data_IF_307183736419
#
_entry.id   IF_307183736419
#
_cell.length_a   1.000
_cell.length_b   1.000
_cell.length_c   1.000
_cell.angle_alpha   90.00
_cell.angle_beta   90.00
_cell.angle_gamma   90.00
#
_symmetry.space_group_name_H-M   'P 1'
#
loop_
_entity.id
_entity.type
_entity.pdbx_description
1 polymer ?
#
# COMPACT_ATOMS: atom_id res chain seq x y z
N UNK A 1 62.49 -127.62 -105.13
CA UNK A 1 62.15 -127.32 -104.09
C UNK A 1 60.78 -125.99 -104.58
N UNK A 2 59.96 -125.35 -103.98
CA UNK A 2 59.14 -124.84 -104.55
C UNK A 2 59.04 -123.41 -104.20
N UNK A 3 58.13 -123.26 -105.35
CA UNK A 3 57.97 -121.20 -105.38
C UNK A 3 57.31 -120.34 -104.33
N UNK A 4 56.56 -121.48 -103.55
CA UNK A 4 55.50 -121.15 -102.37
C UNK A 4 56.21 -120.51 -101.25
N UNK A 5 57.21 -120.78 -101.72
CA UNK A 5 57.54 -120.01 -99.61
C UNK A 5 58.14 -118.62 -99.87
N UNK A 6 58.61 -118.03 -101.34
CA UNK A 6 59.41 -117.08 -101.63
C UNK A 6 57.99 -115.86 -101.09
N UNK A 7 56.96 -116.52 -102.34
CA UNK A 7 55.70 -115.65 -102.15
C UNK A 7 55.10 -115.33 -100.53
N UNK A 8 55.20 -116.54 -99.67
CA UNK A 8 54.60 -116.26 -98.40
C UNK A 8 55.76 -115.27 -97.74
N UNK A 9 57.24 -115.50 -97.81
CA UNK A 9 57.71 -114.53 -97.16
C UNK A 9 57.91 -112.81 -97.49
N UNK A 10 57.29 -112.67 -98.92
CA UNK A 10 56.93 -111.42 -99.09
C UNK A 10 55.63 -110.39 -98.37
N UNK A 11 54.73 -111.68 -98.62
CA UNK A 11 53.35 -110.98 -97.73
C UNK A 11 53.29 -111.16 -96.84
N UNK A 12 54.80 -111.63 -95.82
CA UNK A 12 54.81 -111.69 -94.22
C UNK A 12 55.35 -109.91 -94.23
N UNK A 13 56.54 -109.37 -94.73
CA UNK A 13 57.32 -108.60 -94.80
C UNK A 13 55.88 -107.69 -95.06
N UNK A 14 55.14 -107.28 -96.14
CA UNK A 14 54.38 -106.47 -96.55
C UNK A 14 53.66 -106.44 -95.49
N UNK A 15 53.28 -107.43 -94.97
CA UNK A 15 52.00 -107.45 -93.51
C UNK A 15 53.24 -106.59 -92.34
N UNK A 16 54.17 -107.00 -92.09
CA UNK A 16 54.74 -106.45 -90.92
C UNK A 16 55.13 -105.43 -91.71
N UNK A 17 55.56 -104.72 -92.35
CA UNK A 17 55.74 -102.94 -92.67
C UNK A 17 54.40 -102.49 -92.53
N UNK A 18 53.01 -102.80 -93.06
CA UNK A 18 51.75 -102.54 -92.41
C UNK A 18 51.69 -102.03 -91.26
N UNK A 19 52.00 -103.13 -90.47
CA UNK A 19 51.70 -103.36 -89.16
C UNK A 19 52.56 -102.20 -88.38
N UNK A 20 53.70 -102.21 -88.48
CA UNK A 20 54.92 -101.30 -88.25
C UNK A 20 54.56 -99.85 -88.37
N UNK A 21 54.19 -99.33 -89.56
CA UNK A 21 54.10 -98.04 -90.40
C UNK A 21 52.51 -97.68 -89.15
N UNK A 22 51.39 -98.73 -89.22
CA UNK A 22 49.94 -98.53 -88.34
C UNK A 22 50.26 -98.73 -87.10
N UNK A 23 51.32 -98.68 -86.52
CA UNK A 23 51.42 -98.97 -84.96
C UNK A 23 52.14 -97.10 -84.63
N UNK A 24 53.15 -97.33 -85.62
CA UNK A 24 53.96 -95.67 -85.67
C UNK A 24 52.77 -94.48 -85.34
N UNK A 25 51.59 -94.45 -86.85
CA UNK A 25 50.65 -93.51 -86.56
C UNK A 25 50.13 -94.23 -85.48
N UNK A 26 49.82 -94.90 -85.13
CA UNK A 26 48.91 -95.30 -83.97
C UNK A 26 49.31 -94.52 -82.41
N UNK A 27 50.49 -94.77 -82.24
CA UNK A 27 51.70 -93.88 -81.56
C UNK A 27 51.41 -92.26 -81.72
N UNK A 28 51.48 -91.88 -82.85
CA UNK A 28 51.62 -90.63 -82.79
C UNK A 28 50.18 -89.97 -82.86
N UNK A 29 49.23 -90.66 -83.27
CA UNK A 29 47.70 -90.77 -82.80
C UNK A 29 47.47 -89.99 -81.67
N UNK A 30 47.89 -91.34 -80.71
CA UNK A 30 47.14 -91.36 -79.48
C UNK A 30 48.24 -89.79 -78.30
N UNK A 31 49.62 -90.24 -79.10
CA UNK A 31 50.12 -88.97 -78.30
C UNK A 31 49.87 -87.48 -78.99
N UNK A 32 49.25 -87.42 -80.47
CA UNK A 32 48.88 -86.14 -80.20
C UNK A 32 47.51 -85.72 -80.05
N UNK A 33 46.94 -87.43 -79.49
CA UNK A 33 45.37 -87.06 -78.91
C UNK A 33 45.63 -86.90 -77.43
N UNK A 34 46.65 -87.24 -76.39
CA UNK A 34 46.69 -86.77 -75.28
C UNK A 34 47.73 -85.79 -74.90
N UNK A 35 48.61 -85.00 -76.30
CA UNK A 35 49.03 -84.01 -75.68
C UNK A 35 48.17 -82.74 -76.30
N UNK A 36 46.68 -82.73 -76.87
CA UNK A 36 45.47 -82.11 -77.06
C UNK A 36 45.35 -82.04 -75.99
N UNK A 37 44.44 -83.24 -75.13
CA UNK A 37 43.57 -83.21 -73.92
C UNK A 37 44.66 -82.35 -72.71
N UNK A 38 45.95 -82.75 -72.60
CA UNK A 38 46.76 -81.77 -71.74
C UNK A 38 46.59 -80.28 -72.49
N UNK A 39 46.88 -80.20 -73.30
CA UNK A 39 46.82 -78.95 -73.42
C UNK A 39 45.71 -77.87 -73.63
N UNK A 40 43.79 -78.65 -73.24
CA UNK A 40 42.83 -78.66 -72.72
C UNK A 40 42.65 -78.52 -71.32
N UNK A 41 43.66 -79.26 -70.58
CA UNK A 41 43.56 -79.39 -69.57
C UNK A 41 44.21 -78.40 -68.77
N UNK A 42 45.11 -77.90 -69.48
CA UNK A 42 46.18 -76.29 -69.27
C UNK A 42 45.48 -75.17 -69.33
N UNK A 43 44.53 -75.09 -70.28
CA UNK A 43 43.54 -74.21 -70.28
C UNK A 43 42.56 -74.09 -69.29
N UNK A 44 42.05 -74.67 -68.96
CA UNK A 44 40.79 -74.98 -68.28
C UNK A 44 41.70 -74.54 -66.91
N UNK A 45 42.83 -75.01 -66.33
CA UNK A 45 43.70 -74.78 -64.92
C UNK A 45 44.27 -73.31 -65.17
N UNK A 46 44.11 -72.67 -66.13
CA UNK A 46 44.43 -70.89 -66.46
C UNK A 46 43.02 -70.42 -66.00
N UNK A 47 41.92 -71.06 -67.05
CA UNK A 47 40.88 -69.96 -67.14
C UNK A 47 40.23 -70.36 -65.63
N UNK A 48 40.49 -71.61 -64.55
CA UNK A 48 40.23 -71.51 -63.43
C UNK A 48 40.70 -70.47 -62.48
N UNK A 49 42.21 -70.47 -63.10
CA UNK A 49 42.99 -69.75 -61.77
C UNK A 49 42.50 -68.25 -62.23
N UNK A 50 42.62 -68.04 -63.11
CA UNK A 50 42.09 -66.53 -64.03
C UNK A 50 40.75 -66.02 -62.83
N UNK A 51 39.75 -66.85 -62.87
CA UNK A 51 38.57 -67.03 -62.58
C UNK A 51 38.75 -66.97 -60.62
N UNK A 52 39.93 -67.53 -60.53
CA UNK A 52 39.89 -67.57 -58.82
C UNK A 52 40.86 -66.27 -58.26
N UNK A 53 41.70 -65.74 -58.80
CA UNK A 53 41.99 -64.51 -59.07
C UNK A 53 40.97 -63.43 -59.28
N UNK A 54 39.99 -63.55 -60.32
CA UNK A 54 38.97 -62.22 -60.24
C UNK A 54 38.04 -62.44 -59.23
N UNK A 55 37.63 -63.33 -58.71
CA UNK A 55 36.96 -63.85 -57.88
C UNK A 55 37.67 -63.10 -56.04
N UNK A 56 39.19 -63.31 -56.17
CA UNK A 56 39.69 -62.69 -54.83
C UNK A 56 39.88 -61.22 -54.79
N UNK A 57 39.76 -60.51 -56.39
CA UNK A 57 39.50 -58.81 -56.11
C UNK A 57 38.75 -58.71 -55.70
N UNK A 58 37.23 -59.25 -56.10
CA UNK A 58 35.96 -59.45 -55.86
C UNK A 58 35.84 -59.24 -54.15
N UNK A 59 36.41 -60.18 -53.68
CA UNK A 59 36.46 -60.29 -52.23
C UNK A 59 37.14 -58.94 -51.01
N UNK A 60 38.25 -58.79 -52.13
CA UNK A 60 38.95 -57.42 -51.22
C UNK A 60 38.56 -56.36 -51.21
N UNK A 61 37.67 -55.79 -52.92
CA UNK A 61 36.78 -55.04 -53.26
C UNK A 61 35.51 -54.75 -51.92
N UNK A 62 34.89 -56.13 -51.64
CA UNK A 62 33.73 -56.50 -50.80
C UNK A 62 33.73 -56.13 -49.49
N UNK A 63 35.37 -56.69 -49.09
CA UNK A 63 36.05 -56.24 -47.93
C UNK A 63 35.86 -55.03 -47.32
N UNK A 64 36.73 -54.23 -48.48
CA UNK A 64 36.96 -52.66 -48.38
C UNK A 64 35.39 -52.32 -48.14
N UNK A 65 34.57 -52.26 -49.28
CA UNK A 65 33.72 -51.95 -48.64
C UNK A 65 32.43 -51.97 -47.38
N UNK A 66 32.81 -53.53 -46.84
CA UNK A 66 32.09 -53.76 -45.58
C UNK A 66 32.74 -53.09 -44.11
N UNK A 67 34.38 -52.76 -44.59
CA UNK A 67 34.91 -51.88 -43.52
C UNK A 67 34.37 -50.45 -43.66
N UNK A 68 34.27 -50.13 -44.93
CA UNK A 68 33.86 -48.30 -44.69
C UNK A 68 32.12 -48.67 -44.43
N UNK A 69 31.13 -49.45 -44.88
CA UNK A 69 29.98 -49.77 -44.18
C UNK A 69 29.37 -49.49 -42.84
N UNK A 70 30.71 -50.50 -41.96
CA UNK A 70 30.94 -50.68 -40.90
C UNK A 70 31.71 -49.64 -39.89
N UNK A 71 32.09 -48.31 -40.76
CA UNK A 71 32.39 -47.05 -40.28
C UNK A 71 31.23 -46.14 -39.98
N UNK A 72 30.85 -46.45 -41.07
CA UNK A 72 29.73 -45.37 -41.56
C UNK A 72 28.24 -45.66 -40.16
N UNK A 73 28.66 -46.91 -39.96
CA UNK A 73 27.20 -47.35 -39.02
C UNK A 73 27.60 -47.23 -37.69
N UNK A 74 28.77 -47.16 -37.25
CA UNK A 74 29.40 -46.61 -36.23
C UNK A 74 29.36 -45.08 -36.04
N UNK A 75 29.61 -44.38 -37.14
CA UNK A 75 29.37 -42.54 -37.24
C UNK A 75 27.67 -42.64 -37.15
N UNK A 76 26.60 -43.09 -37.44
CA UNK A 76 25.64 -42.87 -37.18
C UNK A 76 24.91 -43.25 -36.23
N UNK A 77 25.45 -44.25 -35.38
CA UNK A 77 24.76 -45.08 -34.35
C UNK A 77 25.20 -43.41 -33.13
N UNK A 78 26.76 -43.05 -33.14
CA UNK A 78 27.19 -41.76 -32.40
C UNK A 78 26.18 -40.80 -32.49
N UNK A 79 25.99 -39.96 -33.84
CA UNK A 79 24.79 -39.53 -33.93
C UNK A 79 23.43 -39.43 -33.64
N UNK A 80 22.92 -40.91 -33.77
CA UNK A 80 21.88 -41.02 -32.95
C UNK A 80 21.71 -40.80 -31.46
N UNK A 81 22.95 -40.93 -30.89
CA UNK A 81 23.45 -41.17 -29.42
C UNK A 81 23.13 -39.64 -28.96
N UNK A 82 23.95 -39.01 -29.84
CA UNK A 82 24.06 -37.81 -29.55
C UNK A 82 22.69 -36.90 -29.41
N UNK A 83 22.05 -37.00 -30.33
CA UNK A 83 20.70 -36.45 -30.72
C UNK A 83 19.29 -37.14 -29.76
N UNK A 84 19.56 -38.48 -29.56
CA UNK A 84 18.67 -39.14 -28.38
C UNK A 84 18.81 -38.25 -27.13
N UNK A 85 20.56 -38.26 -26.70
CA UNK A 85 20.56 -37.12 -25.71
C UNK A 85 20.22 -35.85 -25.03
N UNK A 86 20.62 -35.20 -26.19
CA UNK A 86 19.54 -33.83 -26.44
C UNK A 86 18.22 -33.70 -26.64
N UNK A 87 17.38 -34.43 -27.42
CA UNK A 87 16.38 -34.88 -26.90
C UNK A 87 15.72 -34.72 -25.96
N UNK A 88 16.17 -35.29 -24.87
CA UNK A 88 15.78 -35.82 -23.66
C UNK A 88 16.46 -34.88 -22.83
N UNK A 89 17.60 -33.86 -22.62
CA UNK A 89 18.03 -33.12 -22.23
C UNK A 89 16.39 -31.58 -22.68
N UNK A 90 16.88 -31.43 -23.88
CA UNK A 90 15.40 -30.52 -24.37
C UNK A 90 14.40 -30.56 -23.78
N UNK A 91 13.76 -32.19 -23.37
CA UNK A 91 12.40 -32.31 -22.82
C UNK A 91 12.21 -32.27 -21.40
N UNK A 92 13.13 -32.34 -20.59
CA UNK A 92 13.95 -32.15 -18.99
C UNK A 92 13.75 -30.56 -18.65
N UNK A 93 13.86 -29.64 -19.81
CA UNK A 93 14.18 -28.19 -20.01
C UNK A 93 13.08 -27.93 -19.80
N UNK A 94 12.12 -27.99 -20.57
CA UNK A 94 10.70 -27.77 -21.13
C UNK A 94 9.54 -28.40 -20.21
N UNK A 95 9.90 -29.69 -19.28
CA UNK A 95 9.32 -30.09 -18.54
C UNK A 95 9.40 -28.80 -17.19
N UNK A 96 10.83 -28.49 -17.08
CA UNK A 96 11.15 -27.63 -15.78
C UNK A 96 10.17 -26.40 -16.09
N UNK A 97 10.39 -25.95 -17.09
CA UNK A 97 9.84 -24.54 -17.32
C UNK A 97 8.05 -24.58 -17.86
N UNK A 98 7.77 -25.36 -17.93
CA UNK A 98 6.39 -25.92 -17.51
C UNK A 98 5.74 -25.57 -16.18
N UNK A 99 6.74 -26.25 -15.51
CA UNK A 99 6.62 -26.53 -13.67
C UNK A 99 6.79 -24.83 -12.84
N UNK A 100 7.56 -24.05 -13.56
CA UNK A 100 7.86 -22.89 -13.01
C UNK A 100 6.43 -21.61 -13.65
N UNK A 101 6.02 -22.17 -14.77
CA UNK A 101 5.03 -21.48 -15.43
C UNK A 101 3.56 -21.83 -14.56
N UNK A 102 3.36 -22.81 -14.12
CA UNK A 102 2.57 -23.27 -13.62
C UNK A 102 2.34 -22.73 -11.74
N UNK A 103 3.62 -22.65 -11.03
CA UNK A 103 3.34 -22.35 -9.92
C UNK A 103 3.34 -20.61 -10.07
N UNK A 104 3.67 -19.51 -11.22
CA UNK A 104 3.67 -18.72 -11.33
C UNK A 104 2.22 -18.27 -11.50
N UNK A 105 1.43 -19.37 -12.87
CA UNK A 105 0.25 -18.91 -12.85
C UNK A 105 -0.92 -19.59 -11.66
N UNK A 106 -0.47 -20.70 -10.68
CA UNK A 106 -1.43 -20.24 -9.44
C UNK A 106 -0.53 -18.98 -8.70
N UNK A 107 0.35 -18.38 -8.48
CA UNK A 107 0.39 -17.37 -7.58
C UNK A 107 -0.32 -16.12 -8.17
N UNK A 108 -0.36 -15.90 -9.38
CA UNK A 108 -1.38 -15.38 -10.39
C UNK A 108 -2.68 -14.96 -9.86
N UNK A 109 -3.21 -16.58 -9.74
CA UNK A 109 -4.32 -17.19 -9.38
C UNK A 109 -5.04 -16.68 -8.06
N UNK A 110 -4.23 -16.96 -7.22
CA UNK A 110 -4.45 -16.24 -6.19
C UNK A 110 -4.19 -14.55 -5.66
N UNK A 111 -3.76 -13.88 -6.60
CA UNK A 111 -3.78 -12.69 -6.31
C UNK A 111 -5.09 -11.96 -7.19
N UNK A 112 -5.32 -12.73 -8.14
CA UNK A 112 -6.90 -12.23 -8.97
C UNK A 112 -7.46 -12.58 -7.74
N UNK A 113 -7.86 -14.27 -7.10
CA UNK A 113 -8.60 -14.06 -5.93
C UNK A 113 -8.46 -13.47 -5.06
N UNK A 114 -7.56 -12.98 -4.62
CA UNK A 114 -7.41 -11.67 -3.61
C UNK A 114 -8.11 -10.69 -4.50
N UNK A 115 -7.88 -10.08 -5.17
CA UNK A 115 -8.82 -9.06 -5.53
C UNK A 115 -10.02 -8.73 -6.06
N UNK A 116 -10.21 -9.82 -6.40
CA UNK A 116 -11.90 -10.12 -6.74
C UNK A 116 -12.64 -10.37 -5.62
N UNK A 117 -12.34 -10.90 -3.90
CA UNK A 117 -12.71 -10.57 -2.73
C UNK A 117 -12.75 -8.86 -2.03
N UNK A 118 -11.74 -7.89 -2.61
CA UNK A 118 -11.43 -7.24 -2.57
C UNK A 118 -12.68 -6.60 -3.36
N UNK A 119 -12.27 -6.69 -4.57
CA UNK A 119 -13.60 -6.34 -5.54
C UNK A 119 -14.95 -6.18 -4.79
N UNK A 120 -15.38 -7.40 -4.40
CA UNK A 120 -16.45 -7.91 -3.94
C UNK A 120 -16.65 -7.43 -2.74
N UNK A 121 -16.12 -6.89 -2.07
CA UNK A 121 -15.87 -5.71 -0.31
C UNK A 121 -16.90 -4.56 -0.55
N UNK A 122 -16.18 -4.17 -2.00
CA UNK A 122 -16.34 -2.64 -2.09
C UNK A 122 -18.00 -2.77 -3.50
N UNK A 123 -18.53 -3.78 -3.97
CA UNK A 123 -19.33 -3.82 -4.57
C UNK A 123 -20.39 -3.80 -3.43
N UNK A 124 -20.52 -5.01 -2.72
CA UNK A 124 -21.51 -4.94 -1.63
C UNK A 124 -21.71 -3.60 -0.82
N UNK A 125 -20.83 -2.66 -0.79
CA UNK A 125 -20.58 -1.79 0.23
C UNK A 125 -21.56 -0.50 -0.18
N UNK A 126 -21.97 -0.03 -1.10
CA UNK A 126 -22.66 0.95 -2.31
C UNK A 126 -24.11 0.61 -2.80
N UNK A 127 -24.91 0.48 -1.71
CA UNK A 127 -26.52 0.73 -2.34
C UNK A 127 -26.92 2.28 -1.65
N UNK A 128 -25.55 3.42 -1.67
CA UNK A 128 -26.28 4.46 -1.02
C UNK A 128 -27.17 4.76 -1.38
N UNK A 129 -28.41 5.15 -0.95
CA UNK A 129 -29.58 6.20 -1.66
C UNK A 129 -28.98 7.33 -2.00
N UNK A 130 -28.41 8.23 -3.05
CA UNK A 130 -27.96 8.90 -3.44
C UNK A 130 -29.26 10.33 -3.19
N UNK A 131 -30.11 10.06 -3.25
CA UNK A 131 -31.73 11.01 -3.27
C UNK A 131 -31.69 11.64 -1.91
N UNK A 132 -31.51 10.44 -0.72
CA UNK A 132 -31.32 10.53 0.66
C UNK A 132 -30.40 11.36 0.98
N UNK A 133 -29.06 10.63 0.46
CA UNK A 133 -27.65 11.85 0.74
C UNK A 133 -27.80 12.89 0.48
N UNK A 134 -28.23 13.26 -1.04
CA UNK A 134 -28.02 14.60 -1.11
C UNK A 134 -29.11 15.65 -0.12
N UNK A 135 -30.73 15.07 0.63
CA UNK A 135 -31.38 15.91 1.25
C UNK A 135 -30.77 15.76 2.38
N UNK A 136 -29.83 14.62 3.17
CA UNK A 136 -28.82 14.67 4.62
C UNK A 136 -28.12 16.03 4.06
N UNK A 137 -27.42 16.42 3.12
CA UNK A 137 -26.89 17.75 3.28
C UNK A 137 -27.24 18.78 3.03
N UNK A 138 -28.33 18.82 2.25
CA UNK A 138 -29.03 19.92 2.70
C UNK A 138 -30.10 20.48 3.84
N UNK A 139 -30.42 19.21 4.78
CA UNK A 139 -30.49 19.92 5.96
C UNK A 139 -29.71 19.75 6.84
N UNK A 140 -28.11 19.29 6.80
CA UNK A 140 -27.04 19.58 7.35
C UNK A 140 -26.64 21.02 7.24
N UNK A 141 -26.80 21.48 6.18
CA UNK A 141 -26.17 22.88 5.70
C UNK A 141 -27.62 23.73 6.12
N UNK A 142 -28.37 24.00 6.07
CA UNK A 142 -29.87 24.46 6.67
C UNK A 142 -29.57 24.40 7.96
N UNK A 143 -29.09 23.54 8.85
CA UNK A 143 -28.87 23.89 10.20
C UNK A 143 -28.17 24.35 10.77
N UNK A 144 -26.42 24.10 10.22
CA UNK A 144 -25.26 24.91 10.11
C UNK A 144 -25.53 26.54 10.04
N UNK A 145 -26.54 26.63 8.99
CA UNK A 145 -27.02 28.06 8.99
C UNK A 145 -27.89 28.71 9.82
N UNK A 146 -28.70 28.04 10.29
CA UNK A 146 -29.67 29.01 10.94
C UNK A 146 -30.32 28.43 12.40
N UNK A 147 -29.37 27.58 12.97
CA UNK A 147 -29.67 27.03 14.13
C UNK A 147 -28.66 27.33 15.37
N UNK A 148 -27.76 28.10 15.04
CA UNK A 148 -26.79 28.48 15.84
C UNK A 148 -27.04 29.49 17.21
N UNK A 149 -27.24 29.09 18.18
CA UNK A 149 -27.93 29.85 19.69
C UNK A 149 -27.32 31.32 19.56
N UNK A 150 -25.94 31.53 18.99
CA UNK A 150 -25.90 32.84 19.12
C UNK A 150 -25.52 33.63 17.80
N UNK A 151 -25.64 35.42 17.89
CA UNK A 151 -25.03 35.94 17.36
C UNK A 151 -23.62 37.00 17.61
N UNK A 152 -23.49 37.34 16.57
CA UNK A 152 -22.06 38.65 17.23
C UNK A 152 -22.94 39.77 16.58
N UNK A 153 -22.84 40.67 17.55
CA UNK A 153 -23.15 42.10 17.62
C UNK A 153 -22.20 42.90 17.92
N UNK A 154 -21.89 44.26 17.65
CA UNK A 154 -21.42 45.57 18.44
C UNK A 154 -21.78 45.44 19.83
N UNK A 155 -20.44 45.59 20.55
CA UNK A 155 -21.10 45.62 22.05
C UNK A 155 -20.05 47.19 22.54
N UNK A 156 -19.17 47.59 22.13
CA UNK A 156 -18.46 48.78 22.43
C UNK A 156 -19.00 49.44 21.03
N UNK A 157 -18.95 51.40 20.90
CA UNK A 157 -19.25 52.10 20.06
C UNK A 157 -18.46 53.15 20.08
N UNK A 158 -17.37 53.66 19.22
CA UNK A 158 -16.82 54.56 19.91
C UNK A 158 -16.96 55.68 18.65
N UNK A 159 -16.72 57.05 19.00
CA UNK A 159 -16.44 57.73 17.57
C UNK A 159 -15.01 58.57 17.34
N UNK A 160 -15.13 58.25 15.77
CA UNK A 160 -13.67 59.12 15.60
C UNK A 160 -13.43 60.10 15.49
N UNK A 161 -12.09 60.59 14.82
CA UNK A 161 -11.91 62.27 14.65
C UNK A 161 -12.79 62.84 14.29
N UNK A 162 -13.55 62.25 13.05
CA UNK A 162 -14.48 63.21 12.43
C UNK A 162 -16.12 62.95 12.47
N UNK A 163 -16.31 62.16 14.10
CA UNK A 163 -17.10 62.01 14.41
C UNK A 163 -18.43 61.05 13.53
N UNK A 164 -17.16 59.94 13.25
CA UNK A 164 -18.16 58.41 12.59
C UNK A 164 -18.20 57.74 14.01
N UNK A 165 -18.82 56.39 13.96
CA UNK A 165 -19.07 55.74 14.83
C UNK A 165 -18.80 54.38 14.56
N UNK A 166 -17.40 53.65 15.47
CA UNK A 166 -16.64 52.98 14.67
C UNK A 166 -16.83 51.76 16.17
N UNK A 167 -17.25 50.35 15.50
CA UNK A 167 -17.35 49.61 16.39
C UNK A 167 -16.05 49.33 16.99
N UNK A 168 -16.18 49.27 18.38
CA UNK A 168 -14.62 48.86 19.58
C UNK A 168 -14.51 47.39 19.35
N UNK A 169 -15.71 46.58 19.77
CA UNK A 169 -15.81 45.48 19.95
C UNK A 169 -17.03 45.06 19.48
N UNK A 170 -17.09 43.42 19.63
CA UNK A 170 -18.22 42.76 19.62
C UNK A 170 -18.28 41.78 20.65
N UNK A 171 -19.76 41.11 20.80
CA UNK A 171 -19.86 40.47 21.89
C UNK A 171 -20.89 39.22 21.52
N UNK A 172 -21.17 38.01 22.18
CA UNK A 172 -22.25 37.16 21.40
C UNK A 172 -23.11 37.96 22.42
N UNK A 173 -24.85 37.38 21.38
CA UNK A 173 -25.82 37.41 21.92
C UNK A 173 -26.91 36.33 22.20
N UNK A 174 -27.12 35.75 22.92
CA UNK A 174 -28.06 34.65 22.78
C UNK A 174 -30.03 35.12 21.99
N UNK A 175 -29.79 34.41 20.73
CA UNK A 175 -30.81 34.96 19.86
C UNK A 175 -32.13 34.71 20.07
N UNK A 176 -32.47 33.78 21.36
CA UNK A 176 -33.77 33.85 22.57
C UNK A 176 -33.67 35.18 22.73
N UNK A 177 -32.70 35.44 23.55
CA UNK A 177 -32.85 36.86 23.94
C UNK A 177 -33.44 38.30 23.39
N UNK A 178 -32.48 37.88 22.14
CA UNK A 178 -33.32 38.63 20.77
C UNK A 178 -34.69 39.13 20.40
N UNK A 179 -35.24 37.63 20.53
CA UNK A 179 -36.19 37.30 20.48
C UNK A 179 -37.26 37.73 21.62
N UNK A 180 -37.21 37.63 22.32
CA UNK A 180 -37.88 38.43 23.76
C UNK A 180 -37.76 39.85 23.71
N UNK A 181 -36.68 40.33 23.30
CA UNK A 181 -36.44 41.49 23.66
C UNK A 181 -37.77 42.35 22.31
N UNK A 182 -37.20 41.78 21.21
CA UNK A 182 -38.10 41.76 19.84
C UNK A 182 -39.95 42.31 20.12
N UNK A 183 -40.24 40.80 20.83
CA UNK A 183 -41.55 40.85 21.47
C UNK A 183 -42.05 41.37 22.45
N UNK A 184 -41.34 41.82 23.22
CA UNK A 184 -41.50 42.99 24.42
C UNK A 184 -41.43 44.62 23.56
N UNK A 185 -40.81 44.91 22.62
CA UNK A 185 -41.09 45.83 22.08
C UNK A 185 -42.31 45.72 21.07
N UNK A 186 -42.79 44.76 20.40
CA UNK A 186 -43.84 44.90 19.20
C UNK A 186 -45.44 44.59 20.46
N UNK A 187 -45.13 44.14 21.76
CA UNK A 187 -46.51 44.14 22.76
C UNK A 187 -46.65 45.32 22.94
N UNK A 188 -45.70 46.49 23.35
CA UNK A 188 -45.67 47.87 23.60
C UNK A 188 -46.13 48.44 22.95
N UNK A 189 -46.37 48.26 21.19
CA UNK A 189 -46.55 49.00 20.27
C UNK A 189 -48.09 48.55 20.11
N UNK A 190 -48.55 47.33 20.55
CA UNK A 190 -49.82 47.07 20.65
C UNK A 190 -50.91 47.62 21.76
N UNK A 191 -50.59 48.10 22.53
CA UNK A 191 -51.32 48.99 23.52
C UNK A 191 -51.52 50.16 23.28
N UNK A 192 -51.10 50.63 22.23
CA UNK A 192 -51.09 52.16 22.04
C UNK A 192 -51.74 52.07 20.20
N UNK A 193 -52.49 51.84 20.24
CA UNK A 193 -53.37 51.73 19.01
C UNK A 193 -54.50 50.72 18.77
N UNK A 194 -55.85 50.59 19.22
CA UNK A 194 -56.87 49.82 18.49
C UNK A 194 -57.26 50.43 17.31
N UNK A 195 -56.86 49.49 16.05
CA UNK A 195 -57.83 48.96 15.28
C UNK A 195 -57.21 48.60 14.10
N UNK A 196 -57.03 47.16 13.93
CA UNK A 196 -57.26 46.92 12.05
C UNK A 196 -56.59 45.26 11.85
N UNK A 197 -57.76 44.12 11.19
CA UNK A 197 -57.35 43.25 10.90
C UNK A 197 -55.84 42.51 10.95
N UNK A 198 -56.41 41.43 11.41
CA UNK A 198 -55.51 40.05 10.78
C UNK A 198 -55.29 40.15 9.74
N UNK A 199 -54.34 39.44 8.99
CA UNK A 199 -53.44 39.11 7.79
C UNK A 199 -52.77 37.56 8.49
N UNK A 200 -52.97 36.43 7.80
CA UNK A 200 -52.22 35.12 8.39
C UNK A 200 -51.21 35.32 7.09
N UNK A 201 -50.38 34.69 7.29
CA UNK A 201 -49.59 34.39 6.49
C UNK A 201 -48.58 35.04 5.84
N UNK A 202 -47.49 35.35 6.45
CA UNK A 202 -46.16 34.69 5.67
C UNK A 202 -44.46 34.81 7.26
N UNK A 203 -43.96 33.76 6.98
CA UNK A 203 -43.05 33.80 7.78
C UNK A 203 -41.76 35.04 7.80
N UNK A 204 -42.83 36.01 8.44
CA UNK A 204 -41.74 37.42 9.25
C UNK A 204 -40.64 36.72 9.97
N UNK A 205 -39.40 36.56 9.39
CA UNK A 205 -38.29 36.45 10.17
C UNK A 205 -38.04 37.73 11.03
N UNK A 206 -37.68 37.40 12.30
CA UNK A 206 -37.58 38.65 13.61
C UNK A 206 -36.64 39.84 12.82
N UNK A 207 -37.30 41.29 13.02
CA UNK A 207 -36.67 42.16 12.36
C UNK A 207 -34.95 42.43 12.40
N UNK A 208 -34.40 41.95 13.81
CA UNK A 208 -33.17 41.73 14.28
C UNK A 208 -32.08 40.87 13.32
N UNK A 209 -32.92 39.85 12.77
CA UNK A 209 -32.34 39.04 11.51
C UNK A 209 -31.64 39.62 10.27
N UNK A 210 -32.16 40.80 10.10
CA UNK A 210 -32.02 41.57 8.93
C UNK A 210 -31.34 42.79 9.05
N UNK A 211 -30.76 42.90 10.16
CA UNK A 211 -29.62 44.16 10.38
C UNK A 211 -28.05 43.58 9.90
N UNK A 212 -27.93 44.68 9.14
CA UNK A 212 -26.38 44.32 9.05
C UNK A 212 -25.09 44.34 9.53
N UNK A 213 -25.49 44.63 11.06
CA UNK A 213 -24.55 44.60 12.25
C UNK A 213 -24.78 43.64 13.20
N UNK A 214 -25.38 42.35 12.44
CA UNK A 214 -25.70 40.99 12.99
C UNK A 214 -24.90 40.19 12.55
N UNK A 215 -24.31 39.01 13.25
CA UNK A 215 -23.26 38.27 12.22
C UNK A 215 -23.97 36.97 13.00
N UNK A 216 -23.99 35.91 12.46
CA UNK A 216 -23.87 34.25 12.75
C UNK A 216 -22.25 34.04 12.69
N UNK A 217 -22.09 33.15 13.47
CA UNK A 217 -20.46 32.56 13.80
C UNK A 217 -19.89 31.60 11.99
N UNK A 218 -18.94 32.18 11.82
CA UNK A 218 -18.21 31.43 10.94
C UNK A 218 -18.22 29.70 11.46
N UNK A 219 -18.91 28.88 11.01
CA UNK A 219 -19.00 27.41 10.85
C UNK A 219 -17.81 26.43 9.32
N UNK A 220 -17.17 25.66 10.23
CA UNK A 220 -16.75 24.84 8.96
C UNK A 220 -16.29 23.48 9.40
N UNK A 221 -17.02 22.29 8.22
CA UNK A 221 -17.10 21.17 9.05
C UNK A 221 -16.36 20.48 7.83
N UNK A 222 -15.47 19.59 8.19
CA UNK A 222 -15.18 18.71 7.49
C UNK A 222 -15.38 17.15 7.75
N UNK A 223 -15.28 16.38 6.96
CA UNK A 223 -15.93 14.55 6.74
C UNK A 223 -15.40 13.84 6.43
N UNK A 224 -14.58 13.06 6.86
CA UNK A 224 -13.78 11.86 5.35
C UNK A 224 -14.16 10.60 6.12
N UNK A 225 -14.79 10.13 4.94
CA UNK A 225 -14.74 8.03 5.53
C UNK A 225 -14.00 7.59 5.12
N UNK A 226 -12.89 6.89 5.85
CA UNK A 226 -11.42 6.51 5.73
C UNK A 226 -11.80 4.89 5.29
N UNK A 227 -12.88 4.40 5.45
CA UNK A 227 -13.41 3.22 4.43
C UNK A 227 -13.30 3.38 2.98
N UNK A 228 -14.48 4.56 2.61
CA UNK A 228 -14.34 4.95 0.92
C UNK A 228 -14.26 5.74 0.79
N UNK A 229 -12.94 6.61 1.36
CA UNK A 229 -12.36 8.08 0.58
C UNK A 229 -13.37 8.65 0.77
N UNK A 230 -14.85 9.09 0.72
CA UNK A 230 -15.76 9.84 0.10
C UNK A 230 -15.37 10.80 1.59
N UNK A 231 -15.40 12.24 0.92
CA UNK A 231 -15.12 13.53 1.26
C UNK A 231 -16.20 14.83 1.43
N UNK A 232 -16.83 15.07 2.50
CA UNK A 232 -17.74 16.71 2.28
C UNK A 232 -17.56 17.56 3.15
N UNK A 233 -16.87 18.59 3.03
CA UNK A 233 -16.90 19.79 3.42
C UNK A 233 -17.67 20.86 3.38
N UNK A 234 -18.38 21.57 4.43
CA UNK A 234 -19.03 22.95 4.44
C UNK A 234 -18.09 24.16 4.96
N UNK A 235 -17.77 24.69 4.08
CA UNK A 235 -16.91 26.09 4.71
C UNK A 235 -14.97 25.55 4.88
N UNK A 236 -14.55 24.35 4.84
CA UNK A 236 -13.83 23.69 5.15
C UNK A 236 -12.66 24.19 4.88
N UNK A 237 -12.49 25.17 3.67
CA UNK A 237 -11.16 26.27 3.45
C UNK A 237 -11.10 27.20 4.34
N UNK A 238 -12.08 27.55 5.26
CA UNK A 238 -11.82 28.85 6.21
C UNK A 238 -10.94 28.58 6.95
N UNK A 239 -10.26 29.55 6.84
CA UNK A 239 -9.08 29.82 7.50
C UNK A 239 -9.65 30.35 9.18
N UNK A 240 -9.12 29.71 10.27
CA UNK A 240 -9.74 29.91 11.69
C UNK A 240 -7.86 29.69 12.71
N UNK A 241 -7.76 30.37 13.49
CA UNK A 241 -6.51 30.39 14.47
C UNK A 241 -6.79 28.69 15.26
N UNK A 242 -5.91 27.93 14.84
CA UNK A 242 -5.82 26.85 15.28
C UNK A 242 -6.23 26.28 16.88
N UNK A 243 -6.15 26.95 17.92
CA UNK A 243 -6.21 27.18 18.96
C UNK A 243 -5.53 25.90 19.88
N UNK A 244 -5.92 24.94 20.09
CA UNK A 244 -4.92 23.61 20.57
C UNK A 244 -5.42 22.57 19.90
N UNK A 245 -5.81 22.58 18.76
CA UNK A 245 -6.34 21.31 17.62
C UNK A 245 -4.76 21.31 17.25
N UNK A 246 -4.20 21.74 17.46
CA UNK A 246 -2.80 22.33 16.29
C UNK A 246 -1.62 20.78 17.46
N UNK A 247 -2.09 20.77 18.47
CA UNK A 247 -0.60 20.02 19.43
C UNK A 247 -1.11 18.86 19.07
N UNK A 248 -2.27 18.14 18.11
CA UNK A 248 -2.69 16.43 18.02
C UNK A 248 -1.76 16.29 17.05
N UNK A 249 -1.63 16.77 15.80
CA UNK A 249 -0.84 17.31 14.65
C UNK A 249 0.68 17.42 15.09
N UNK A 250 1.24 18.05 16.10
CA UNK A 250 2.54 17.91 16.25
C UNK A 250 3.11 17.31 17.42
N UNK A 251 2.38 16.33 18.13
CA UNK A 251 2.86 15.02 18.94
C UNK A 251 2.96 14.37 17.75
N UNK A 252 2.02 13.72 16.77
CA UNK A 252 2.86 12.98 15.44
C UNK A 252 3.88 13.41 15.15
N UNK A 253 3.65 14.39 14.59
CA UNK A 253 5.10 15.31 14.04
C UNK A 253 6.37 14.66 14.86
N UNK A 254 6.23 14.39 16.06
CA UNK A 254 7.74 14.54 16.69
C UNK A 254 7.47 12.89 16.97
N UNK A 255 6.28 12.38 17.29
CA UNK A 255 6.52 10.67 17.33
C UNK A 255 7.01 9.87 15.81
N UNK A 256 6.33 10.42 14.70
CA UNK A 256 7.07 9.27 13.46
C UNK A 256 8.33 9.70 13.28
N UNK A 257 9.36 10.76 13.84
CA UNK A 257 10.19 10.68 13.29
C UNK A 257 11.44 9.96 14.01
N UNK A 258 11.03 9.77 15.88
CA UNK A 258 10.91 9.18 16.83
C UNK A 258 11.09 7.62 16.64
N UNK A 259 9.83 7.11 15.82
CA UNK A 259 9.82 5.82 15.07
C UNK A 259 10.37 5.29 14.44
N UNK A 260 10.79 6.11 13.46
CA UNK A 260 11.91 6.10 12.80
C UNK A 260 12.85 5.99 12.55
N UNK A 261 13.67 6.73 13.80
CA UNK A 261 15.02 6.74 14.24
C UNK A 261 14.91 5.53 15.18
N UNK A 262 13.85 4.75 15.51
CA UNK A 262 14.36 3.69 16.44
C UNK A 262 14.36 2.40 15.26
N UNK A 263 13.82 2.48 13.99
CA UNK A 263 13.85 1.44 13.40
C UNK A 263 15.02 1.57 12.76
N UNK A 264 15.35 2.63 12.08
CA UNK A 264 16.52 3.04 11.52
C UNK A 264 17.95 2.20 11.89
N UNK A 265 17.39 2.22 13.49
CA UNK A 265 18.56 1.73 14.66
C UNK A 265 18.17 0.34 14.86
N UNK A 266 17.46 -0.36 14.49
CA UNK A 266 17.17 -1.75 14.38
C UNK A 266 17.79 -2.38 12.51
N UNK A 267 17.47 -1.47 11.95
CA UNK A 267 17.76 -1.95 10.35
C UNK A 267 19.41 -2.09 10.18
N UNK A 268 20.43 -1.24 11.16
CA UNK A 268 21.61 -0.67 11.26
C UNK A 268 22.30 -2.20 11.85
N UNK A 269 21.45 -2.79 13.03
CA UNK A 269 22.41 -3.76 14.00
C UNK A 269 21.72 -5.38 13.27
N UNK A 270 20.72 -5.22 12.37
CA UNK A 270 20.47 -6.44 11.31
C UNK A 270 21.01 -6.44 10.29
N UNK A 271 21.88 -5.14 9.31
CA UNK A 271 22.52 -5.17 8.55
C UNK A 271 23.82 -5.58 8.87
N UNK A 272 24.19 -5.73 9.95
CA UNK A 272 25.59 -5.53 11.20
C UNK A 272 25.32 -7.31 11.81
N UNK A 273 24.32 -7.77 11.52
CA UNK A 273 24.19 -9.39 12.47
C UNK A 273 24.72 -9.16 13.95
N UNK A 274 23.71 -8.16 14.13
CA UNK A 274 24.08 -7.48 15.85
C UNK A 274 22.79 -7.67 16.32
N UNK A 275 22.47 -8.16 17.61
CA UNK A 275 21.02 -8.10 18.72
C UNK A 275 21.43 -6.69 19.04
N UNK A 276 20.17 -6.31 19.71
CA UNK A 276 20.39 -5.05 20.13
C UNK A 276 20.55 -5.48 21.83
N UNK A 277 20.96 -4.81 22.57
CA UNK A 277 20.91 -4.38 24.22
C UNK A 277 19.48 -4.59 24.58
N UNK A 278 19.27 -5.52 25.79
CA UNK A 278 18.28 -5.28 26.51
C UNK A 278 18.47 -4.82 27.68
N UNK A 279 17.98 -3.39 28.18
CA UNK A 279 18.06 -3.24 29.66
C UNK A 279 16.29 -3.29 30.59
N UNK A 280 16.67 -3.29 31.88
CA UNK A 280 15.62 -3.65 32.60
C UNK A 280 15.58 -2.33 33.22
N UNK A 281 14.13 -1.54 32.76
CA UNK A 281 13.32 -0.52 32.79
C UNK A 281 12.64 -0.45 34.15
N UNK A 282 12.19 -1.37 34.85
CA UNK A 282 10.92 -1.28 36.12
C UNK A 282 12.06 -2.01 37.29
N UNK A 283 13.20 -2.31 36.81
CA UNK A 283 13.98 -2.67 37.94
C UNK A 283 14.17 -4.33 38.76
N UNK A 284 13.45 -5.18 38.29
CA UNK A 284 12.95 -6.00 38.77
C UNK A 284 13.95 -7.32 38.02
N UNK A 285 14.89 -6.91 37.17
CA UNK A 285 15.96 -7.53 37.61
C UNK A 285 16.05 -8.10 35.80
N UNK A 286 15.04 -8.38 35.25
CA UNK A 286 14.92 -8.72 33.78
C UNK A 286 14.82 -7.26 32.95
N UNK A 287 15.86 -8.07 31.69
CA UNK A 287 15.47 -6.66 30.96
C UNK A 287 14.36 -6.90 30.30
N UNK A 288 13.55 -5.96 29.50
CA UNK A 288 12.17 -5.53 29.35
C UNK A 288 12.18 -4.90 28.34
N UNK A 289 13.04 -3.90 28.26
CA UNK A 289 13.11 -2.78 27.20
C UNK A 289 14.42 -2.98 25.64
N UNK A 290 14.56 -2.35 24.90
CA UNK A 290 15.33 -2.15 24.00
C UNK A 290 16.18 -0.51 24.19
N UNK A 291 17.47 -0.74 24.75
CA UNK A 291 18.04 0.08 24.89
C UNK A 291 18.92 0.97 23.50
N UNK A 292 17.87 1.97 22.75
CA UNK A 292 18.12 2.61 21.80
C UNK A 292 19.32 3.45 21.43
N UNK A 293 20.31 3.23 20.60
CA UNK A 293 21.44 4.84 20.30
C UNK A 293 20.67 5.35 19.00
N UNK A 294 20.09 6.53 19.68
CA UNK A 294 19.18 7.55 18.93
C UNK A 294 20.37 8.83 17.75
N UNK A 295 19.72 8.58 16.75
CA UNK A 295 20.85 9.63 16.03
C UNK A 295 20.73 11.04 16.09
N UNK A 296 19.42 11.60 17.08
CA UNK A 296 19.40 12.65 18.00
C UNK A 296 18.96 12.46 18.99
N UNK A 297 19.99 12.75 20.50
CA UNK A 297 20.04 12.58 21.46
C UNK A 297 18.58 13.27 22.45
N UNK A 298 18.25 13.99 21.75
CA UNK A 298 16.82 14.46 22.13
C UNK A 298 15.30 13.82 21.64
N UNK A 299 15.73 12.18 21.05
CA UNK A 299 14.61 11.56 20.49
C UNK A 299 14.82 10.41 22.03
N UNK A 300 15.21 10.73 22.90
CA UNK A 300 14.97 9.86 24.06
C UNK A 300 13.66 10.57 24.46
N UNK A 301 12.70 9.92 24.78
CA UNK A 301 11.72 10.28 25.82
C UNK A 301 11.60 9.82 27.07
N UNK A 302 12.51 9.41 27.64
CA UNK A 302 12.84 8.66 29.08
C UNK A 302 13.47 9.56 30.19
N UNK A 303 13.83 10.55 29.29
CA UNK A 303 14.30 12.04 30.41
C UNK A 303 13.56 12.40 30.82
N UNK A 304 14.05 12.50 32.27
CA UNK A 304 13.43 13.20 33.74
C UNK A 304 13.42 14.98 33.53
N UNK A 305 12.40 15.53 32.96
CA UNK A 305 12.22 17.02 33.54
C UNK A 305 11.79 17.38 35.05
N UNK A 306 12.48 17.78 35.26
CA UNK A 306 12.03 18.72 37.31
C UNK A 306 10.96 19.92 36.99
N UNK A 307 9.58 19.57 36.93
CA UNK A 307 8.73 20.71 36.92
C UNK A 307 9.02 22.15 37.81
N UNK A 308 9.29 23.09 37.75
CA UNK A 308 9.80 24.39 38.16
C UNK A 308 8.84 25.54 38.16
N UNK A 309 8.13 26.26 38.74
CA UNK A 309 6.84 27.30 38.55
C UNK A 309 7.95 28.73 38.47
N UNK A 310 8.84 28.83 38.11
CA UNK A 310 9.42 30.11 38.00
C UNK A 310 9.87 29.98 36.71
N UNK A 311 10.24 29.08 36.41
CA UNK A 311 10.44 29.22 34.79
C UNK A 311 9.42 28.14 33.47
N UNK A 312 8.91 27.71 34.14
CA UNK A 312 8.02 26.97 33.39
C UNK A 312 6.54 27.39 33.15
N UNK A 313 5.82 28.12 34.20
CA UNK A 313 4.59 28.44 33.95
C UNK A 313 4.10 28.59 32.88
N UNK A 314 3.01 29.01 32.47
CA UNK A 314 2.05 29.23 31.00
C UNK A 314 0.59 29.02 31.95
N UNK A 315 0.10 30.09 31.60
CA UNK A 315 -1.74 30.27 31.80
C UNK A 315 -2.11 29.66 31.04
N UNK A 316 -3.65 29.28 30.92
CA UNK A 316 -4.19 28.44 30.14
C UNK A 316 -4.83 27.49 30.73
N UNK A 317 -5.15 26.40 29.46
CA UNK A 317 -5.26 24.58 29.73
C UNK A 317 -3.95 23.89 30.39
N UNK A 318 -4.16 23.01 31.48
CA UNK A 318 -3.29 22.02 31.69
C UNK A 318 -2.93 21.94 33.11
N UNK A 319 -3.10 20.79 33.97
CA UNK A 319 -2.69 20.33 34.80
C UNK A 319 -1.32 20.41 36.09
N UNK A 320 -0.54 20.09 34.88
CA UNK A 320 1.02 20.63 35.17
C UNK A 320 1.08 21.63 36.15
N UNK A 321 0.37 23.05 35.82
CA UNK A 321 0.50 24.46 36.54
C UNK A 321 0.02 24.30 37.96
N UNK A 322 -0.87 23.40 38.53
CA UNK A 322 -1.59 23.47 39.52
C UNK A 322 -0.37 22.07 40.42
N UNK A 323 0.66 21.31 39.90
CA UNK A 323 1.52 20.65 40.77
C UNK A 323 2.05 21.37 41.89
N UNK A 324 2.97 20.47 42.31
CA UNK A 324 4.04 21.40 43.06
C UNK A 324 5.52 21.36 42.73
N UNK A 325 6.08 22.41 42.41
CA UNK A 325 7.52 22.74 42.26
C UNK A 325 8.18 21.26 42.72
N UNK A 326 9.13 20.65 41.79
CA UNK A 326 9.57 19.43 41.69
C UNK A 326 9.38 18.28 41.59
N UNK A 327 8.19 17.84 40.86
CA UNK A 327 7.64 16.78 40.61
C UNK A 327 8.28 16.72 39.26
N UNK A 328 8.47 15.26 39.05
CA UNK A 328 9.12 14.79 37.91
C UNK A 328 7.96 14.38 36.81
N UNK A 329 8.78 14.59 35.09
CA UNK A 329 7.69 14.04 34.40
C UNK A 329 8.86 13.79 33.50
N UNK A 330 8.38 12.75 32.53
CA UNK A 330 9.44 12.17 31.51
C UNK A 330 9.13 12.71 30.02
N UNK A 331 9.21 12.69 29.15
CA UNK A 331 8.72 13.31 27.88
C UNK A 331 7.31 12.89 27.47
N UNK A 332 7.33 11.23 27.59
CA UNK A 332 5.80 10.22 27.68
C UNK A 332 4.75 10.77 28.64
N UNK A 333 4.84 11.45 29.65
CA UNK A 333 4.50 12.15 30.38
C UNK A 333 3.89 13.55 29.61
N UNK A 334 4.60 14.31 28.82
CA UNK A 334 4.52 15.65 28.53
C UNK A 334 3.51 15.35 27.26
N UNK A 335 3.85 14.41 26.49
CA UNK A 335 2.60 14.18 25.54
C UNK A 335 1.42 13.16 26.02
N UNK A 336 1.32 12.70 26.71
CA UNK A 336 0.36 12.17 27.50
C UNK A 336 -0.44 13.30 27.61
N UNK A 337 0.44 14.57 28.84
CA UNK A 337 -0.42 15.74 29.05
C UNK A 337 -1.33 16.80 28.07
N UNK A 338 -0.17 16.69 27.23
CA UNK A 338 -0.40 17.65 25.75
C UNK A 338 -2.02 17.31 25.19
N UNK A 339 -2.12 15.96 24.75
CA UNK A 339 -3.01 15.33 24.25
C UNK A 339 -4.29 15.29 25.22
N UNK A 340 -4.60 14.77 26.21
CA UNK A 340 -5.23 14.52 27.03
C UNK A 340 -6.04 15.57 27.97
N UNK A 341 -5.08 16.61 28.19
CA UNK A 341 -5.54 17.63 29.05
C UNK A 341 -4.88 19.12 28.47
N UNK A 342 -4.46 19.00 26.65
CA UNK A 342 -4.43 19.77 26.17
C UNK A 342 -3.01 21.24 26.91
N UNK A 343 -2.13 20.31 27.84
CA UNK A 343 -1.61 21.46 29.12
C UNK A 343 -0.45 22.31 27.81
N UNK A 344 -0.43 23.36 28.27
CA UNK A 344 0.69 24.45 27.62
C UNK A 344 1.69 24.44 28.55
N UNK A 345 2.03 23.74 29.48
CA UNK A 345 3.28 23.83 30.40
C UNK A 345 3.92 22.73 29.22
N UNK A 346 3.79 21.04 28.98
CA UNK A 346 3.49 20.02 28.27
C UNK A 346 3.87 20.49 26.78
N UNK A 347 2.94 21.31 26.66
CA UNK A 347 2.89 21.34 24.64
C UNK A 347 4.39 22.03 24.59
N UNK A 348 4.79 23.54 25.40
CA UNK A 348 6.19 24.40 25.63
C UNK A 348 7.15 23.41 26.00
N UNK A 349 7.41 22.52 26.77
CA UNK A 349 8.03 21.42 26.94
C UNK A 349 8.65 20.63 25.98
N UNK A 350 7.98 20.18 25.19
CA UNK A 350 8.09 19.19 23.85
C UNK A 350 8.69 20.07 23.03
N UNK A 351 7.65 21.73 22.20
CA UNK A 351 8.28 22.75 21.44
C UNK A 351 10.01 22.91 21.73
N UNK A 352 9.99 23.39 23.02
CA UNK A 352 11.78 23.79 23.61
C UNK A 352 12.44 22.57 23.30
N UNK A 353 12.37 21.64 23.23
CA UNK A 353 13.27 20.18 23.28
C UNK A 353 13.00 19.93 21.68
N UNK A 354 11.93 19.68 20.60
CA UNK A 354 12.08 19.43 19.69
C UNK A 354 11.44 20.20 18.48
N UNK A 355 11.54 21.51 18.81
CA UNK A 355 11.34 22.58 17.91
C UNK A 355 9.71 22.07 16.91
N UNK A 356 10.17 22.81 15.36
CA UNK A 356 8.47 22.53 15.02
C UNK A 356 8.67 22.16 13.81
N UNK A 357 10.20 22.02 13.12
CA UNK A 357 10.25 21.55 12.02
C UNK A 357 9.24 20.33 11.42
N UNK A 358 9.61 19.28 12.88
CA UNK A 358 8.64 18.12 11.74
C UNK A 358 7.56 18.32 11.46
N UNK A 359 6.37 18.97 11.91
CA UNK A 359 5.41 20.18 12.19
C UNK A 359 5.11 20.58 10.71
N UNK A 360 6.30 21.43 10.27
CA UNK A 360 6.17 22.02 8.88
C UNK A 360 6.55 20.79 7.81
N UNK A 361 7.35 20.02 7.75
CA UNK A 361 7.56 18.93 7.40
C UNK A 361 6.34 17.56 6.91
N UNK A 362 5.32 17.78 8.05
CA UNK A 362 4.29 17.05 8.31
C UNK A 362 3.55 18.00 7.31
N UNK A 363 3.27 19.43 7.79
CA UNK A 363 1.90 19.78 7.29
C UNK A 363 2.28 20.01 5.54
N UNK A 364 3.96 20.32 5.22
CA UNK A 364 4.30 19.78 3.55
C UNK A 364 3.88 18.87 3.38
N UNK A 365 4.07 18.04 3.87
CA UNK A 365 3.68 16.03 3.17
C UNK A 365 2.90 16.20 2.77
N UNK A 366 1.49 16.47 3.74
CA UNK A 366 -0.25 16.42 3.20
C UNK A 366 -0.65 17.60 2.85
N UNK A 367 -0.08 18.54 2.44
CA UNK A 367 -0.38 20.31 2.10
C UNK A 367 -0.99 20.63 2.84
N UNK A 368 -1.11 20.64 4.22
CA UNK A 368 -1.66 22.16 5.04
C UNK A 368 -1.22 22.87 5.11
N UNK A 369 -2.06 24.17 3.68
CA UNK A 369 -0.97 24.89 3.61
C UNK A 369 -1.56 26.10 4.71
N UNK A 370 -2.51 26.81 5.05
CA UNK A 370 -2.63 27.48 6.86
C UNK A 370 -2.09 27.40 7.53
N UNK A 371 -1.50 26.05 8.06
CA UNK A 371 -0.67 25.72 9.20
C UNK A 371 1.11 25.75 8.37
N UNK A 372 1.41 25.22 7.42
CA UNK A 372 2.92 26.02 6.55
C UNK A 372 2.85 27.16 6.47
N UNK A 373 1.72 28.46 6.44
CA UNK A 373 1.94 29.82 6.50
C UNK A 373 2.66 30.08 7.81
N UNK A 374 2.10 29.57 9.06
CA UNK A 374 2.71 30.41 10.41
C UNK A 374 2.49 29.74 11.25
N UNK A 375 1.99 28.30 11.49
CA UNK A 375 2.32 27.29 12.36
C UNK A 375 0.93 27.91 13.70
N UNK A 376 0.07 28.52 13.01
CA UNK A 376 -0.86 28.91 14.04
C UNK A 376 -2.56 28.55 13.60
N UNK A 377 -2.24 28.92 12.19
CA UNK A 377 -3.17 28.84 11.95
C UNK A 377 -4.03 27.74 11.08
N UNK A 378 -5.39 26.98 10.98
CA UNK A 378 -5.41 25.78 10.22
C UNK A 378 -7.32 25.80 9.66
N UNK A 379 -7.20 24.93 8.72
CA UNK A 379 -8.76 25.18 8.16
C UNK A 379 -9.07 23.88 8.29
N UNK A 380 -10.44 23.53 8.60
CA UNK A 380 -11.09 22.27 9.03
C UNK A 380 -11.01 21.06 7.76
N UNK A 381 -10.11 21.39 6.34
CA UNK A 381 -9.97 20.12 5.44
C UNK A 381 -8.28 20.28 6.20
N UNK A 382 -7.33 21.13 6.47
CA UNK A 382 -5.98 21.27 6.68
C UNK A 382 -5.95 20.21 7.74
N UNK A 383 -7.14 20.22 8.93
CA UNK A 383 -7.13 19.38 10.34
C UNK A 383 -7.05 18.01 9.79
N UNK A 384 -8.25 17.76 8.74
CA UNK A 384 -8.97 16.32 8.31
C UNK A 384 -7.54 15.34 8.11
N UNK A 385 -7.01 16.19 6.88
CA UNK A 385 -5.59 15.86 6.11
C UNK A 385 -4.99 15.25 7.41
N UNK A 386 -4.71 16.09 8.73
CA UNK A 386 -3.40 16.14 8.90
C UNK A 386 -3.71 15.06 10.49
N UNK A 387 -5.48 14.86 10.76
CA UNK A 387 -5.71 13.69 11.27
C UNK A 387 -6.37 12.12 10.56
N UNK A 388 -5.93 12.33 9.01
CA UNK A 388 -5.48 11.37 8.32
C UNK A 388 -4.64 10.47 8.89
N UNK A 389 -3.35 11.61 8.83
CA UNK A 389 -1.66 11.32 9.22
C UNK A 389 -2.06 10.23 10.80
N UNK A 390 -2.44 10.93 11.24
CA UNK A 390 -2.49 10.60 12.93
C UNK A 390 -2.93 9.20 13.10
N UNK A 391 -4.69 8.85 12.16
CA UNK A 391 -5.08 7.63 12.05
C UNK A 391 -4.40 6.06 11.51
N UNK A 392 -3.33 6.56 10.05
CA UNK A 392 -2.63 5.99 9.57
C UNK A 392 -1.16 5.76 10.24
N UNK A 393 -0.25 6.35 11.64
CA UNK A 393 0.60 6.33 12.13
C UNK A 393 -0.63 5.12 13.37
N UNK A 394 -1.84 5.76 14.22
CA UNK A 394 -2.21 4.18 14.82
C UNK A 394 -2.60 3.49 14.68
N UNK A 395 -2.58 2.80 13.34
CA UNK A 395 -3.13 1.86 12.89
C UNK A 395 -2.08 0.98 12.01
N UNK A 396 -0.37 1.58 11.96
CA UNK A 396 0.82 0.96 11.74
C UNK A 396 1.71 1.11 12.27
N UNK A 397 1.97 1.56 13.78
CA UNK A 397 2.88 1.98 14.63
C UNK A 397 2.50 1.33 16.27
N UNK A 398 3.09 0.27 16.70
CA UNK A 398 2.30 -0.60 17.83
C UNK A 398 2.88 0.17 18.90
N UNK A 399 3.85 0.98 19.50
CA UNK A 399 4.40 1.49 20.29
C UNK A 399 3.65 3.29 20.89
N UNK A 400 4.26 3.80 20.05
CA UNK A 400 3.90 5.20 19.95
C UNK A 400 2.52 5.68 18.85
N UNK A 401 2.20 4.55 17.84
CA UNK A 401 0.81 4.98 17.50
C UNK A 401 -0.46 4.40 18.31
N UNK A 402 -0.50 3.27 19.49
CA UNK A 402 -0.92 3.29 20.83
C UNK A 402 -0.81 3.86 21.09
N UNK A 403 0.10 4.56 22.08
CA UNK A 403 0.58 5.58 22.79
C UNK A 403 -0.38 6.84 22.39
N UNK A 404 -0.67 7.53 21.10
CA UNK A 404 -1.29 8.43 20.85
C UNK A 404 -2.69 8.02 20.89
N UNK A 405 -2.88 6.91 20.33
CA UNK A 405 -4.62 6.39 20.25
C UNK A 405 -5.26 6.35 21.71
N UNK A 406 -4.19 5.83 22.33
CA UNK A 406 -5.10 5.85 23.78
C UNK A 406 -4.90 7.37 24.58
N UNK A 407 -3.91 7.81 24.32
CA UNK A 407 -4.42 9.84 24.89
C UNK A 407 -4.73 10.01 24.35
N UNK A 408 -5.24 10.21 22.91
CA UNK A 408 -6.48 10.79 22.38
C UNK A 408 -7.65 10.63 22.58
N UNK A 409 -8.27 9.25 23.00
CA UNK A 409 -9.09 8.44 23.26
C UNK A 409 -9.45 9.66 24.79
N UNK A 410 -8.37 9.30 25.26
CA UNK A 410 -8.98 10.12 27.06
C UNK A 410 -8.84 11.72 27.31
N UNK A 411 -8.98 12.41 26.04
CA UNK A 411 -8.82 13.86 25.46
C UNK A 411 -9.63 14.19 26.70
N UNK A 412 -9.31 15.30 27.48
CA UNK A 412 -10.86 16.00 28.27
C UNK A 412 -11.51 16.85 27.80
N UNK A 413 -12.58 17.47 27.90
CA UNK A 413 -13.71 18.25 26.73
C UNK A 413 -13.97 17.68 25.57
N UNK A 414 -14.70 16.72 26.32
CA UNK A 414 -15.72 15.82 25.73
C UNK A 414 -17.03 16.30 25.15
N UNK A 415 -17.37 17.39 25.54
CA UNK A 415 -18.89 17.49 24.98
C UNK A 415 -19.03 18.41 23.66
N UNK A 416 -18.48 18.15 22.82
CA UNK A 416 -18.66 18.08 21.10
C UNK A 416 -18.77 16.94 20.45
N UNK A 417 -17.83 16.46 20.02
CA UNK A 417 -17.51 15.29 19.23
C UNK A 417 -17.76 14.31 19.96
N UNK A 418 -17.00 13.63 20.63
CA UNK A 418 -17.19 12.69 21.63
C UNK A 418 -18.38 12.22 22.17
N UNK A 419 -18.93 13.21 22.82
CA UNK A 419 -20.29 13.01 23.38
C UNK A 419 -21.52 13.00 22.09
N UNK A 420 -21.54 13.99 21.19
CA UNK A 420 -22.43 13.65 19.74
C UNK A 420 -22.16 12.30 19.20
N UNK A 421 -20.61 11.76 19.37
CA UNK A 421 -20.85 10.14 18.65
C UNK A 421 -21.28 9.21 19.66
N UNK A 422 -21.40 9.38 21.00
CA UNK A 422 -21.23 8.82 22.14
C UNK A 422 -22.95 7.68 21.92
N UNK A 423 -22.70 6.22 22.17
CA UNK A 423 -21.41 5.15 22.56
C UNK A 423 -20.16 4.60 21.42
N UNK A 424 -20.09 5.49 20.71
CA UNK A 424 -18.64 5.54 19.78
C UNK A 424 -18.04 6.41 20.38
N UNK A 425 -16.30 5.58 20.47
CA UNK A 425 -15.67 5.97 20.65
C UNK A 425 -15.18 6.54 19.66
N UNK A 426 -14.06 8.01 20.00
CA UNK A 426 -13.42 8.86 19.09
C UNK A 426 -12.11 9.63 19.84
N UNK A 427 -11.16 9.42 18.87
CA UNK A 427 -10.24 10.28 19.11
C UNK A 427 -9.92 11.58 18.93
N UNK A 428 -10.36 12.48 19.69
CA UNK A 428 -10.21 13.73 19.90
C UNK A 428 -9.13 14.75 19.57
N UNK A 429 -8.95 15.67 19.49
CA UNK A 429 -8.41 17.22 20.19
C UNK A 429 -9.08 18.54 20.04
N UNK A 430 -9.69 18.95 21.10
CA UNK A 430 -10.33 20.21 21.14
C UNK A 430 -9.27 21.40 20.92
N UNK A 431 -9.86 22.77 20.63
CA UNK A 431 -9.30 23.73 20.61
C UNK A 431 -9.90 25.14 20.98
N UNK A 432 -10.23 25.64 22.18
CA UNK A 432 -10.62 27.03 22.62
C UNK A 432 -9.61 27.63 22.72
N UNK A 433 -9.58 29.21 22.16
CA UNK A 433 -9.32 30.21 22.39
C UNK A 433 -9.93 31.93 21.91
N UNK A 434 -9.65 32.87 21.76
CA UNK A 434 -10.31 33.79 21.17
C UNK A 434 -10.58 34.05 20.05
N UNK A 435 -11.70 33.78 19.47
CA UNK A 435 -12.31 33.49 18.28
C UNK A 435 -12.04 32.29 17.87
N UNK A 436 -12.07 31.68 18.57
CA UNK A 436 -11.96 29.94 18.29
C UNK A 436 -12.73 28.86 19.53
N UNK A 437 -13.51 28.18 18.87
CA UNK A 437 -13.75 27.00 19.78
C UNK A 437 -13.92 25.88 18.82
N UNK A 438 -13.50 24.57 18.55
CA UNK A 438 -12.73 23.94 17.77
C UNK A 438 -13.13 22.16 18.09
N UNK A 439 -13.42 21.31 17.87
CA UNK A 439 -13.40 19.87 18.18
C UNK A 439 -12.81 19.36 16.44
N UNK A 440 -11.80 18.39 16.58
CA UNK A 440 -11.57 17.23 15.39
C UNK A 440 -11.09 16.19 15.88
N UNK A 441 -12.17 15.20 15.28
CA UNK A 441 -11.75 13.67 15.92
C UNK A 441 -11.91 12.80 14.61
N UNK A 442 -11.39 11.69 14.97
CA UNK A 442 -11.69 10.39 14.19
C UNK A 442 -12.25 9.60 15.00
N UNK A 443 -13.61 9.38 14.74
CA UNK A 443 -14.70 8.31 15.02
C UNK A 443 -14.57 6.97 14.95
N UNK A 444 -13.74 5.90 16.40
CA UNK A 444 -14.24 4.78 15.68
C UNK A 444 -15.49 3.52 15.35
N UNK A 445 -16.28 3.43 14.63
CA UNK A 445 -17.51 2.97 14.15
C UNK A 445 -17.00 2.26 13.76
N UNK A 446 -16.71 0.69 14.74
CA UNK A 446 -16.42 -0.72 13.77
C UNK A 446 -15.31 -0.43 12.74
N UNK A 447 -15.46 -1.00 11.54
CA UNK A 447 -15.30 -1.38 10.35
C UNK A 447 -15.31 0.18 9.61
N UNK A 448 -15.65 1.48 10.28
CA UNK A 448 -16.16 2.06 9.12
C UNK A 448 -15.98 3.66 10.14
N UNK A 449 -14.64 3.89 10.23
CA UNK A 449 -13.85 4.95 10.96
C UNK A 449 -13.91 6.13 9.99
N UNK A 450 -14.12 7.41 10.85
CA UNK A 450 -14.42 8.72 9.64
C UNK A 450 -13.70 9.61 10.84
N UNK A 451 -13.24 10.52 10.17
CA UNK A 451 -12.57 11.80 10.65
C UNK A 451 -13.92 13.03 10.42
N UNK A 452 -13.96 13.87 11.56
CA UNK A 452 -14.71 14.88 11.92
C UNK A 452 -13.81 15.95 12.07
N UNK A 453 -14.09 17.40 11.70
CA UNK A 453 -13.42 18.49 11.66
C UNK A 453 -14.63 19.73 12.24
N UNK A 454 -14.66 19.74 12.97
CA UNK A 454 -15.46 21.09 13.33
C UNK A 454 -14.78 22.28 13.35
N UNK A 455 -14.77 23.74 13.25
CA UNK A 455 -14.09 24.66 13.42
C UNK A 455 -15.45 25.84 13.41
N UNK A 456 -15.27 27.08 14.40
CA UNK A 456 -16.28 28.32 14.72
C UNK A 456 -15.51 29.47 15.15
N UNK A 457 -15.54 30.21 14.50
CA UNK A 457 -15.13 31.54 15.32
C UNK A 457 -15.59 32.01 16.53
N UNK A 458 -16.47 31.43 17.23
CA UNK A 458 -17.14 31.14 18.42
C UNK A 458 -15.70 31.44 19.44
N UNK A 459 -16.16 32.04 20.21
CA UNK A 459 -15.00 31.56 21.52
C UNK A 459 -15.77 31.99 22.92
N UNK A 460 -17.02 31.54 22.72
CA UNK A 460 -18.10 30.44 24.24
C UNK A 460 -18.17 29.50 23.89
N UNK A 461 -18.40 28.94 24.94
CA UNK A 461 -19.05 27.65 25.19
C UNK A 461 -20.18 27.46 25.66
N UNK A 462 -20.59 26.36 26.31
CA UNK A 462 -21.26 26.31 27.01
C UNK A 462 -22.75 25.17 26.70
N UNK A 463 -23.68 24.96 27.09
CA UNK A 463 -24.56 23.87 27.17
C UNK A 463 -25.48 24.29 26.17
N UNK A 464 -26.01 25.50 25.64
CA UNK A 464 -26.71 26.00 24.27
C UNK A 464 -25.78 25.40 23.28
N UNK A 465 -24.36 26.30 23.28
CA UNK A 465 -23.58 25.77 22.19
C UNK A 465 -23.17 25.04 21.73
N UNK A 466 -22.94 24.29 22.91
CA UNK A 466 -22.22 22.73 22.71
C UNK A 466 -23.37 21.72 22.45
N UNK A 467 -24.81 22.04 22.42
CA UNK A 467 -26.04 21.53 21.68
C UNK A 467 -26.00 21.51 20.33
N UNK A 468 -26.09 22.63 19.85
CA UNK A 468 -25.69 23.13 18.71
C UNK A 468 -24.69 22.88 17.70
N UNK A 469 -23.51 22.11 18.11
CA UNK A 469 -22.28 21.68 17.31
C UNK A 469 -22.63 20.38 17.50
N UNK A 470 -23.29 19.47 18.50
CA UNK A 470 -23.39 18.11 18.59
C UNK A 470 -24.77 18.32 17.30
N UNK A 471 -25.84 19.07 17.31
CA UNK A 471 -26.47 18.68 16.37
C UNK A 471 -25.80 18.53 15.33
N UNK A 472 -24.46 19.38 14.67
CA UNK A 472 -24.11 18.96 13.58
C UNK A 472 -23.56 17.87 13.50
N UNK A 473 -22.81 16.98 14.83
CA UNK A 473 -21.86 16.15 14.80
C UNK A 473 -23.47 14.63 14.68
N UNK A 474 -24.40 14.85 15.06
CA UNK A 474 -25.77 14.08 15.15
C UNK A 474 -25.92 14.10 13.77
N UNK A 475 -26.39 14.99 12.67
CA UNK A 475 -26.62 15.07 11.26
C UNK A 475 -25.33 14.36 10.52
N UNK A 476 -24.19 14.84 10.51
CA UNK A 476 -23.06 13.76 10.37
C UNK A 476 -22.71 12.53 10.22
N UNK A 477 -23.22 11.59 11.85
CA UNK A 477 -23.29 10.62 11.42
C UNK A 477 -24.23 9.87 10.98
N UNK A 478 -25.54 10.86 10.73
CA UNK A 478 -26.83 10.23 10.03
C UNK A 478 -26.32 10.30 8.36
N UNK A 479 -25.34 11.24 8.09
CA UNK A 479 -24.78 11.22 6.80
C UNK A 479 -24.02 10.22 6.68
N UNK A 480 -23.20 9.35 7.50
CA UNK A 480 -21.75 8.50 7.39
C UNK A 480 -22.63 7.39 7.03
N UNK A 481 -23.78 7.11 8.43
CA UNK A 481 -24.99 6.06 8.65
C UNK A 481 -25.64 5.73 6.82
N UNK A 482 -25.69 6.59 6.32
CA UNK A 482 -26.41 6.29 4.86
C UNK A 482 -25.63 5.81 3.97
N UNK A 483 -24.35 5.88 4.27
CA UNK A 483 -23.31 5.43 3.15
C UNK A 483 -23.27 4.15 3.49
N UNK A 484 -23.83 3.30 4.39
CA UNK A 484 -23.73 2.03 4.83
C UNK A 484 -25.20 1.48 4.71
N UNK A 485 -25.91 1.76 3.98
CA UNK A 485 -27.64 1.09 3.87
C UNK A 485 -27.72 0.29 3.13
#
# INVERSE_FOLDING_TARGET
>A
MNKKHMIIAYIVMAVLLVTLIAAGIFIVLTKRQSDSELGSLGNKLDDLRDEGEAKNDTIDSLSTEKADLEKEIAELNEQISQLKDASEQSSSEYEAEIEKLKDELEEKQREIDALNAELDKYKTVYSIDISEQAKLIDELTEYIETECPYVRMPDEVSTDENGNEVIVSYKWVSTSELEADAAMQSGKLSDSNASGTSSSDEDERPAWLSRDDVYYPNIAVYYEDMTSGYRWGYNEDLVFDSASVIKAPYILSVLEVISKDEQDYLDRLEAQNLEPEMIDTDGDGTPDSIKYEYSDPSYDLSEVVVYDSKTMMQSGSGKIQEMEDGTEFTYIDFIKYTLEYSDNIAYRQLRNRFGFNTMYSLAQRVGAQSVLNNGRNMTAEDAGKLFGEIWKFTETDEKYGTLMKNSMLKGNHTVIIPLGVSPTPAMHKYGWDTNAYHDVAIVLDGDRPYILAIFSDLDIGGDEVNAFLRGIVKQVKTLHSNFYK
#
